data_IF_055642885098
#
_entry.id   IF_055642885098
#
_cell.length_a   1.000
_cell.length_b   1.000
_cell.length_c   1.000
_cell.angle_alpha   90.00
_cell.angle_beta   90.00
_cell.angle_gamma   90.00
#
_symmetry.space_group_name_H-M   'P 1'
#
loop_
_entity.id
_entity.type
_entity.pdbx_description
1 polymer ?
#
# COMPACT_ATOMS: atom_id res chain seq x y z
N UNK A 1 -15.69 5.14 15.53
CA UNK A 1 -15.33 5.01 13.92
C UNK A 1 -14.57 3.81 13.47
N UNK A 2 -14.46 3.37 12.12
CA UNK A 2 -13.85 2.05 11.66
C UNK A 2 -12.21 2.71 11.19
N UNK A 3 -11.09 2.36 11.62
CA UNK A 3 -9.89 2.41 10.99
C UNK A 3 -9.39 2.06 9.22
N UNK A 4 -9.31 2.65 8.91
CA UNK A 4 -9.32 1.93 6.94
C UNK A 4 -8.07 1.49 7.16
N UNK A 5 -8.73 0.34 6.38
CA UNK A 5 -7.47 -1.16 5.48
C UNK A 5 -6.78 -0.37 4.15
N UNK A 6 -5.38 0.02 4.14
CA UNK A 6 -4.97 -0.08 2.92
C UNK A 6 -4.68 -1.49 2.60
N UNK A 7 -4.06 -1.25 1.48
CA UNK A 7 -3.32 -2.64 1.05
C UNK A 7 -2.38 -2.03 0.21
N UNK A 8 -0.68 -2.84 0.25
CA UNK A 8 -0.07 -2.54 -0.16
C UNK A 8 0.99 -3.95 -1.11
N UNK A 9 1.02 -3.74 -2.30
CA UNK A 9 1.48 -4.67 -2.74
C UNK A 9 2.98 -4.53 -3.36
N UNK A 10 3.88 -5.83 -2.59
CA UNK A 10 5.27 -5.23 -2.60
C UNK A 10 6.00 -6.95 -3.70
N UNK A 11 7.09 -6.70 -3.69
CA UNK A 11 8.02 -7.81 -4.24
C UNK A 11 9.26 -8.22 -3.15
N UNK A 12 9.83 -9.06 -2.82
CA UNK A 12 11.21 -9.20 -2.32
C UNK A 12 12.22 -8.47 -2.96
N UNK A 13 13.12 -7.75 -2.28
CA UNK A 13 14.17 -7.07 -2.54
C UNK A 13 14.07 -5.75 -3.14
N UNK A 14 13.11 -5.26 -2.81
CA UNK A 14 12.28 -4.12 -3.41
C UNK A 14 12.12 -2.67 -2.43
N UNK A 15 13.54 -2.27 -2.86
CA UNK A 15 13.87 -0.77 -2.39
C UNK A 15 12.87 -0.06 -1.64
N UNK A 16 12.11 0.34 -2.57
CA UNK A 16 11.04 1.34 -2.81
C UNK A 16 9.56 1.31 -2.01
N UNK A 17 9.14 -0.87 -2.04
CA UNK A 17 8.28 -1.01 -0.80
C UNK A 17 9.28 -0.91 0.50
N UNK A 18 9.78 -1.26 0.52
CA UNK A 18 10.30 -1.15 2.25
C UNK A 18 10.32 0.51 2.52
N UNK A 19 10.99 1.55 1.90
CA UNK A 19 10.74 3.11 1.92
C UNK A 19 9.40 3.28 1.80
N UNK A 20 8.16 3.12 1.38
CA UNK A 20 6.82 2.87 1.77
C UNK A 20 6.41 2.79 2.75
N UNK A 21 6.58 1.07 3.23
CA UNK A 21 6.25 0.88 4.43
C UNK A 21 6.31 1.85 5.00
N UNK A 22 8.05 2.34 5.30
CA UNK A 22 8.57 2.84 6.41
C UNK A 22 7.54 4.32 6.78
N UNK A 23 7.38 5.01 5.70
CA UNK A 23 6.86 6.50 5.41
C UNK A 23 5.56 5.88 5.66
N UNK A 24 4.33 4.71 5.93
CA UNK A 24 3.14 4.98 6.14
C UNK A 24 2.98 4.36 8.02
N UNK A 25 4.48 3.61 8.19
CA UNK A 25 4.57 3.02 9.80
C UNK A 25 3.81 4.14 10.65
N UNK A 26 4.30 5.39 10.75
CA UNK A 26 3.77 5.93 12.02
C UNK A 26 2.32 6.14 11.87
N UNK A 27 1.57 6.19 10.43
CA UNK A 27 -0.15 5.90 10.79
C UNK A 27 -0.77 4.29 11.14
N UNK A 28 0.08 3.87 11.20
CA UNK A 28 -0.14 2.50 11.55
C UNK A 28 -0.05 2.51 13.20
N UNK A 29 1.02 3.07 13.52
CA UNK A 29 1.39 3.00 15.20
C UNK A 29 0.47 3.76 15.66
N UNK A 30 0.17 4.62 15.18
CA UNK A 30 -0.85 5.72 15.90
C UNK A 30 -2.44 5.09 15.38
N UNK A 31 -2.50 3.78 15.10
CA UNK A 31 -4.03 3.20 14.70
C UNK A 31 -5.15 4.15 13.77
N UNK A 32 -4.24 5.18 13.11
CA UNK A 32 -5.30 5.71 11.68
C UNK A 32 -5.39 4.96 10.68
N UNK A 33 -4.19 4.06 10.21
CA UNK A 33 -4.59 3.17 9.43
C UNK A 33 -4.00 1.50 9.85
N UNK A 34 -5.09 0.37 8.69
CA UNK A 34 -4.50 -0.69 9.19
C UNK A 34 -4.02 -0.77 7.63
N UNK A 35 -2.85 -1.41 7.74
CA UNK A 35 -1.73 -2.10 6.47
C UNK A 35 -1.59 -3.57 6.49
N UNK A 36 -2.14 -3.58 5.28
CA UNK A 36 -1.95 -5.29 4.73
C UNK A 36 -1.12 -5.25 3.52
N UNK A 37 0.13 -6.38 3.93
CA UNK A 37 0.93 -6.40 3.08
C UNK A 37 1.16 -7.76 2.16
N UNK A 38 1.14 -7.45 1.10
CA UNK A 38 0.56 -8.75 0.16
C UNK A 38 1.88 -9.02 -0.66
N UNK A 39 2.35 -9.98 -0.30
CA UNK A 39 4.03 -10.14 -1.63
C UNK A 39 2.92 -10.89 -2.87
N UNK A 40 3.28 -10.29 -3.54
CA UNK A 40 2.97 -10.76 -5.06
C UNK A 40 3.84 -12.21 -5.71
N UNK A 41 4.88 -12.56 -4.92
CA UNK A 41 5.71 -13.81 -5.31
C UNK A 41 4.77 -14.90 -4.48
N UNK A 42 4.18 -14.74 -3.77
CA UNK A 42 3.44 -15.39 -2.69
C UNK A 42 1.75 -15.97 -3.57
N UNK A 43 1.45 -14.73 -4.32
CA UNK A 43 0.44 -14.52 -5.18
C UNK A 43 0.76 -14.16 -6.30
N UNK A 44 0.52 -15.50 -7.11
CA UNK A 44 0.97 -15.22 -8.56
C UNK A 44 -0.22 -14.38 -9.62
N UNK A 45 -1.05 -14.90 -8.99
CA UNK A 45 -2.34 -14.49 -9.89
C UNK A 45 -2.68 -12.92 -9.80
N UNK A 46 -2.13 -12.37 -9.04
CA UNK A 46 -1.63 -11.08 -9.11
C UNK A 46 -0.76 -9.94 -9.89
N UNK A 47 0.18 -11.09 -9.81
CA UNK A 47 1.61 -10.38 -10.48
C UNK A 47 1.07 -9.30 -11.97
N UNK A 48 0.51 -9.72 -12.63
CA UNK A 48 0.49 -9.57 -14.32
C UNK A 48 -0.13 -8.13 -13.58
N UNK A 49 -0.82 -8.11 -12.76
CA UNK A 49 -1.86 -6.84 -12.34
C UNK A 49 -1.16 -5.59 -11.65
N UNK A 50 0.29 -6.33 -10.93
CA UNK A 50 1.29 -4.86 -10.28
C UNK A 50 2.44 -5.26 -10.82
N UNK A 51 3.22 -6.30 -11.07
CA UNK A 51 4.25 -6.56 -10.50
C UNK A 51 5.26 -5.36 -11.19
N UNK A 52 5.11 -4.77 -12.20
CA UNK A 52 5.87 -3.62 -12.70
C UNK A 52 5.56 -2.01 -12.14
N UNK A 53 4.74 -2.30 -11.19
CA UNK A 53 4.42 -0.83 -10.50
C UNK A 53 4.37 -0.73 -9.05
N UNK A 54 5.27 -1.55 -8.47
CA UNK A 54 5.07 -2.09 -7.01
C UNK A 54 6.27 -0.89 -6.67
N UNK A 55 6.11 -0.84 -5.39
CA UNK A 55 4.83 -0.77 -4.21
C UNK A 55 2.97 -0.31 -4.92
N UNK A 56 2.66 -0.98 -4.98
CA UNK A 56 1.08 -0.24 -5.01
C UNK A 56 0.40 -0.32 -3.63
N UNK A 57 -0.19 0.71 -3.68
CA UNK A 57 -1.13 0.90 -2.49
C UNK A 57 -2.60 0.97 -2.85
N UNK A 58 -3.32 0.43 -2.21
CA UNK A 58 -4.60 0.36 -2.56
C UNK A 58 -5.66 0.78 -1.54
N UNK A 59 -6.88 0.78 -1.86
CA UNK A 59 -7.65 0.73 -0.39
C UNK A 59 -8.41 -0.59 -0.74
N UNK A 60 -9.16 -1.00 0.54
CA UNK A 60 -9.34 -2.57 0.35
C UNK A 60 -10.19 -2.91 -0.48
N UNK A 61 -10.75 -2.54 -1.23
CA UNK A 61 -11.51 -2.60 -2.40
C UNK A 61 -10.84 -2.87 -4.04
N UNK A 62 -9.48 -2.18 -3.01
CA UNK A 62 -8.57 -2.59 -4.60
C UNK A 62 -8.40 -1.73 -5.39
N UNK A 63 -9.38 -0.10 -5.20
CA UNK A 63 -9.28 0.95 -5.75
C UNK A 63 -7.99 1.67 -5.47
N UNK A 64 -7.21 1.97 -7.15
CA UNK A 64 -5.43 2.39 -6.41
C UNK A 64 -5.85 3.80 -5.98
N UNK A 65 -4.55 3.99 -4.76
CA UNK A 65 -3.74 5.18 -4.11
C UNK A 65 -2.83 6.00 -4.77
N UNK A 66 -1.74 5.49 -4.93
CA UNK A 66 -0.34 5.19 -4.98
C UNK A 66 0.75 4.42 -5.46
N UNK A 67 1.54 4.42 -6.67
CA UNK A 67 2.51 3.09 -7.26
C UNK A 67 3.62 3.92 -6.90
N UNK A 68 4.77 2.94 -6.55
CA UNK A 68 6.50 3.37 -6.91
C UNK A 68 6.63 4.03 -5.88
N UNK A 69 6.09 5.60 -5.45
CA UNK A 69 6.28 6.33 -4.89
C UNK A 69 5.40 6.72 -3.91
N UNK A 70 5.33 6.98 -2.64
CA UNK A 70 4.02 7.24 -1.52
C UNK A 70 3.94 8.77 -2.51
N UNK A 71 2.22 8.95 -2.49
CA UNK A 71 2.26 10.33 -3.24
C UNK A 71 1.06 11.02 -2.04
N UNK A 72 1.41 11.82 -0.85
CA UNK A 72 0.87 11.98 0.70
C UNK A 72 -0.23 12.73 0.16
N UNK A 73 -0.52 13.38 -1.48
CA UNK A 73 -1.84 13.92 -1.41
C UNK A 73 -2.92 13.07 -1.91
N UNK A 74 -2.76 11.87 -2.38
CA UNK A 74 -3.22 10.56 -2.77
C UNK A 74 -3.94 10.07 -1.56
N UNK A 75 -2.57 9.82 -0.53
CA UNK A 75 -3.19 9.48 0.51
C UNK A 75 -4.01 10.11 1.79
N UNK A 76 -4.11 11.47 1.14
CA UNK A 76 -4.82 12.37 2.72
C UNK A 76 -6.29 12.39 1.93
N UNK A 77 -6.42 12.37 0.43
CA UNK A 77 -8.02 12.13 0.14
C UNK A 77 -8.36 10.76 0.36
N UNK A 78 -7.58 9.79 0.13
CA UNK A 78 -7.46 8.06 0.74
C UNK A 78 -8.73 8.31 1.69
N UNK A 79 -7.71 8.96 2.95
CA UNK A 79 -8.15 9.05 4.41
C UNK A 79 -9.14 9.76 4.46
N UNK A 80 -9.92 10.57 3.69
CA UNK A 80 -10.81 11.15 3.80
C UNK A 80 -12.18 10.89 3.54
N UNK A 81 -11.68 9.80 2.91
CA UNK A 81 -13.09 9.17 2.30
C UNK A 81 -14.31 8.19 3.17
#
# INVERSE_FOLDING_TARGET
>A
MLTPTLVIYVHDYCHLCETMIAQLQPLVDSARIVLCVVDLEARPELQSLHSERVPVLTHEDGELICFGQLDRMALARALMR
#
